data_IF_042862680048
#
_entry.id   IF_042862680048
#
_cell.length_a   1.000
_cell.length_b   1.000
_cell.length_c   1.000
_cell.angle_alpha   90.00
_cell.angle_beta   90.00
_cell.angle_gamma   90.00
#
_symmetry.space_group_name_H-M   'P 1'
#
loop_
_entity.id
_entity.type
_entity.pdbx_description
1 polymer ?
#
# COMPACT_ATOMS: atom_id res chain seq x y z
N UNK A 1 10.39 -69.96 55.89
CA UNK A 1 8.77 -69.47 56.05
C UNK A 1 9.65 -67.91 55.46
N UNK A 2 9.38 -67.26 54.20
CA UNK A 2 9.70 -66.51 53.85
C UNK A 2 8.59 -65.46 52.80
N UNK A 3 8.26 -64.24 52.84
CA UNK A 3 7.32 -63.71 52.55
C UNK A 3 7.87 -62.82 51.38
N UNK A 4 7.93 -63.26 50.84
CA UNK A 4 7.77 -62.11 49.39
C UNK A 4 7.18 -60.91 49.27
N UNK A 5 7.21 -59.46 49.48
CA UNK A 5 6.67 -58.37 49.26
C UNK A 5 7.19 -57.90 47.50
N UNK A 6 5.67 -57.89 46.85
CA UNK A 6 5.58 -57.47 45.71
C UNK A 6 5.43 -55.76 46.22
N UNK A 7 6.60 -54.87 45.62
CA UNK A 7 6.34 -53.54 45.56
C UNK A 7 5.95 -53.41 44.27
N UNK A 8 4.62 -52.29 44.16
CA UNK A 8 4.34 -51.38 43.06
C UNK A 8 4.97 -50.88 42.96
N UNK A 9 5.31 -50.26 41.39
CA UNK A 9 5.86 -49.45 41.01
C UNK A 9 4.41 -48.24 40.34
N UNK A 10 4.36 -47.53 41.38
CA UNK A 10 3.06 -46.61 40.52
C UNK A 10 4.21 -45.57 39.69
N UNK A 11 3.97 -45.79 37.90
CA UNK A 11 4.58 -44.55 37.21
C UNK A 11 3.89 -43.13 37.38
N UNK A 12 4.21 -42.13 37.75
CA UNK A 12 3.48 -40.92 37.47
C UNK A 12 2.91 -40.40 36.16
N UNK A 13 2.02 -40.61 35.86
CA UNK A 13 0.73 -39.84 34.20
C UNK A 13 1.05 -38.54 34.78
N UNK A 14 2.18 -38.05 34.43
CA UNK A 14 2.53 -36.36 34.20
C UNK A 14 3.22 -35.71 33.10
N UNK A 15 3.17 -36.46 31.84
CA UNK A 15 4.31 -36.05 30.99
C UNK A 15 3.27 -35.89 29.10
N UNK A 16 1.90 -35.54 29.25
CA UNK A 16 1.35 -35.60 27.94
C UNK A 16 0.50 -34.14 27.47
N UNK A 17 0.69 -33.25 28.80
CA UNK A 17 0.52 -31.66 28.27
C UNK A 17 0.84 -30.73 28.18
N UNK A 18 2.21 -30.94 27.75
CA UNK A 18 3.28 -29.59 27.29
C UNK A 18 3.30 -29.65 26.01
N UNK A 19 2.58 -30.01 24.40
CA UNK A 19 2.86 -29.84 23.59
C UNK A 19 1.82 -29.69 22.73
N UNK A 20 0.97 -28.71 22.86
CA UNK A 20 -0.23 -27.83 21.95
C UNK A 20 -0.19 -27.04 22.48
N UNK A 21 0.83 -25.53 22.50
CA UNK A 21 0.18 -24.38 22.61
C UNK A 21 1.62 -23.83 21.82
N UNK A 22 2.03 -24.64 20.37
CA UNK A 22 2.93 -23.52 19.66
C UNK A 22 1.79 -23.57 18.04
N UNK A 23 0.85 -23.29 17.75
CA UNK A 23 0.19 -23.13 16.87
C UNK A 23 -0.25 -21.80 16.08
N UNK A 24 0.89 -20.92 16.14
CA UNK A 24 0.79 -20.38 14.60
C UNK A 24 0.31 -18.95 15.28
N UNK A 25 0.96 -17.85 15.80
CA UNK A 25 0.96 -16.45 15.10
C UNK A 25 1.19 -16.61 13.85
N UNK A 26 0.54 -17.04 12.80
CA UNK A 26 0.78 -16.97 11.09
C UNK A 26 0.11 -15.35 11.28
N UNK A 27 1.07 -14.45 10.84
CA UNK A 27 0.81 -13.29 10.90
C UNK A 27 -0.48 -13.21 9.65
N UNK A 28 -1.43 -12.75 9.71
CA UNK A 28 -2.26 -12.68 8.41
C UNK A 28 -1.27 -11.48 7.70
N UNK A 29 -1.37 -12.29 6.69
CA UNK A 29 -0.32 -11.44 5.37
C UNK A 29 -1.86 -10.43 4.92
N UNK A 30 -2.26 -9.04 5.36
CA UNK A 30 -3.65 -8.74 5.20
C UNK A 30 -3.10 -8.46 3.48
N UNK A 31 -3.80 -9.27 2.70
CA UNK A 31 -4.25 -9.09 1.47
C UNK A 31 -4.06 -7.59 0.91
N UNK A 32 -3.51 -7.10 0.15
CA UNK A 32 -3.79 -5.84 0.06
C UNK A 32 -5.04 -5.21 -0.52
N UNK A 33 -5.61 -4.06 -0.43
CA UNK A 33 -6.98 -3.77 -0.38
C UNK A 33 -6.90 -3.15 -1.69
N UNK A 34 -7.51 -3.59 -2.67
CA UNK A 34 -8.09 -3.22 -3.86
C UNK A 34 -9.50 -2.42 -3.89
N UNK A 35 -9.06 -0.77 -4.42
CA UNK A 35 -10.37 -0.22 -4.31
C UNK A 35 -10.28 0.32 -5.73
N UNK A 36 -11.22 0.84 -6.33
CA UNK A 36 -11.63 1.36 -7.28
C UNK A 36 -11.58 3.08 -7.81
N UNK A 37 -10.51 3.73 -8.57
CA UNK A 37 -10.65 5.22 -8.36
C UNK A 37 -10.91 5.60 -9.42
N UNK A 38 -11.48 6.63 -9.99
CA UNK A 38 -11.64 7.37 -10.87
C UNK A 38 -10.92 8.37 -10.75
N UNK A 39 -10.77 9.15 -12.32
CA UNK A 39 -9.83 10.44 -12.77
C UNK A 39 -11.12 11.05 -13.70
N UNK A 40 -12.20 11.92 -13.69
CA UNK A 40 -12.79 12.79 -14.35
C UNK A 40 -11.85 13.81 -15.13
N UNK A 41 -11.71 13.67 -16.56
CA UNK A 41 -10.79 14.13 -17.23
C UNK A 41 -11.19 15.55 -18.25
N UNK A 42 -11.12 16.31 -19.03
CA UNK A 42 -11.67 16.05 -20.41
C UNK A 42 -12.08 15.44 -21.32
N UNK A 43 -11.15 14.39 -21.56
CA UNK A 43 -11.09 13.16 -22.18
C UNK A 43 -12.50 12.32 -22.24
N UNK A 44 -13.23 12.83 -20.73
CA UNK A 44 -13.96 11.70 -19.97
C UNK A 44 -13.68 11.13 -19.03
N UNK A 45 -13.85 9.80 -18.01
CA UNK A 45 -13.99 9.14 -17.27
C UNK A 45 -12.77 8.19 -17.20
N UNK A 46 -12.15 8.13 -16.84
CA UNK A 46 -10.86 7.23 -16.80
C UNK A 46 -10.89 6.61 -15.55
N UNK A 47 -10.86 4.92 -15.43
CA UNK A 47 -10.83 3.99 -14.27
C UNK A 47 -9.58 3.15 -13.92
N UNK A 48 -9.52 3.56 -12.37
CA UNK A 48 -8.03 2.91 -12.03
C UNK A 48 -8.16 2.18 -10.82
N UNK A 49 -7.67 0.68 -10.59
CA UNK A 49 -7.66 -0.02 -9.60
C UNK A 49 -6.53 -0.60 -8.62
N UNK A 50 -6.87 0.39 -7.29
CA UNK A 50 -5.72 0.53 -6.64
C UNK A 50 -5.54 0.10 -5.41
N UNK A 51 -3.98 -0.24 -5.21
CA UNK A 51 -3.86 -0.66 -3.82
C UNK A 51 -3.79 0.84 -2.83
N UNK A 52 -4.13 0.84 -1.80
CA UNK A 52 -4.41 1.30 -0.89
C UNK A 52 -2.83 1.24 0.08
N UNK A 53 -2.03 2.40 0.37
CA UNK A 53 -0.59 2.45 1.57
C UNK A 53 -1.11 3.60 2.64
N UNK A 54 -1.90 3.08 3.63
CA UNK A 54 -2.46 3.97 4.59
C UNK A 54 -1.87 3.99 5.87
N UNK A 55 -0.57 2.98 6.17
CA UNK A 55 -0.20 3.14 7.17
C UNK A 55 1.63 3.50 6.93
N UNK A 56 2.60 4.12 7.69
CA UNK A 56 3.22 4.77 7.19
C UNK A 56 4.65 3.66 6.85
N UNK A 57 4.51 2.47 6.89
CA UNK A 57 5.05 1.31 6.37
C UNK A 57 4.58 1.42 5.32
N UNK A 58 3.29 0.83 4.80
CA UNK A 58 2.95 0.72 3.33
C UNK A 58 3.55 2.02 2.87
N UNK A 59 3.31 3.17 3.26
CA UNK A 59 4.26 4.20 2.22
C UNK A 59 5.09 4.52 2.25
N UNK A 60 5.92 4.10 3.30
CA UNK A 60 7.28 4.50 3.18
C UNK A 60 7.80 2.93 1.87
N UNK A 61 7.26 1.99 1.92
CA UNK A 61 8.03 0.87 0.80
C UNK A 61 6.96 1.13 -0.40
N UNK A 62 5.39 1.54 -0.57
CA UNK A 62 5.11 1.95 -1.71
C UNK A 62 5.22 1.16 -2.59
N UNK A 63 5.92 1.26 -3.92
CA UNK A 63 6.50 0.10 -5.05
C UNK A 63 7.65 -0.45 -5.13
N UNK A 64 8.14 -0.21 -4.20
CA UNK A 64 9.65 -0.70 -3.85
C UNK A 64 10.04 -1.84 -4.34
N UNK A 65 10.85 -2.34 -5.12
CA UNK A 65 10.96 -3.94 -5.71
C UNK A 65 10.21 -4.50 -6.73
N UNK A 66 9.46 -4.09 -7.09
CA UNK A 66 7.57 -4.24 -8.04
C UNK A 66 8.66 -4.33 -9.56
N UNK A 67 8.74 -5.33 -10.29
CA UNK A 67 9.04 -5.37 -11.72
C UNK A 67 8.52 -4.96 -12.69
N UNK A 68 6.78 -5.07 -12.35
CA UNK A 68 5.50 -4.46 -13.19
C UNK A 68 4.99 -3.75 -12.44
N UNK A 69 3.97 -3.02 -13.17
CA UNK A 69 2.48 -2.51 -12.83
C UNK A 69 1.90 -2.22 -14.43
N UNK A 70 0.62 -2.96 -13.79
CA UNK A 70 -0.21 -3.63 -15.36
C UNK A 70 -0.97 -1.73 -15.54
N UNK A 71 -1.11 -1.29 -16.88
CA UNK A 71 -1.83 -0.30 -17.33
C UNK A 71 -3.29 -0.34 -16.42
N UNK A 72 -3.56 0.31 -16.20
CA UNK A 72 -5.06 1.12 -15.33
C UNK A 72 -4.76 -0.01 -14.05
N UNK A 73 -3.44 0.46 -13.36
CA UNK A 73 -3.31 -0.16 -11.81
C UNK A 73 -2.61 1.09 -11.06
N UNK A 74 -2.50 0.91 -9.80
CA UNK A 74 -1.70 1.81 -9.23
C UNK A 74 -1.73 1.98 -8.13
N UNK A 75 -1.16 2.40 -7.33
CA UNK A 75 -1.10 2.54 -5.69
C UNK A 75 -1.57 4.54 -4.71
N UNK A 76 -2.55 3.81 -4.45
CA UNK A 76 -2.60 4.91 -3.45
C UNK A 76 -2.25 5.47 -2.36
N UNK A 77 -1.34 6.34 -1.54
CA UNK A 77 -1.36 7.15 -0.61
C UNK A 77 -1.35 7.79 0.26
N UNK A 78 -2.63 7.64 1.31
CA UNK A 78 -3.24 7.90 1.94
C UNK A 78 -2.11 8.85 3.31
N UNK A 79 -2.00 10.41 3.14
CA UNK A 79 -1.40 10.96 3.53
C UNK A 79 -2.46 12.40 4.84
N UNK A 80 -3.68 11.36 5.14
CA UNK A 80 -4.64 12.12 6.10
C UNK A 80 -3.58 12.62 7.42
N UNK A 81 -4.00 13.56 7.86
CA UNK A 81 -4.16 15.08 7.15
C UNK A 81 -3.86 15.38 6.06
N UNK A 82 -4.27 16.03 5.00
CA UNK A 82 -3.73 17.01 4.40
C UNK A 82 -2.37 17.91 4.43
N UNK A 83 -1.41 17.67 4.19
CA UNK A 83 -0.02 17.94 4.12
C UNK A 83 0.78 18.13 2.95
N UNK A 84 2.29 18.95 3.26
CA UNK A 84 3.02 19.03 2.33
C UNK A 84 3.72 17.69 1.96
N UNK A 85 3.46 17.06 0.97
CA UNK A 85 3.91 15.47 0.61
C UNK A 85 5.39 15.81 -0.06
N UNK A 86 6.41 15.07 0.40
CA UNK A 86 7.37 14.54 -0.47
C UNK A 86 7.54 13.02 -0.81
N UNK A 87 7.91 12.82 -1.97
CA UNK A 87 7.95 11.25 -2.44
C UNK A 87 9.63 11.59 -3.02
N UNK A 88 9.72 10.30 -3.51
CA UNK A 88 11.30 9.63 -3.99
C UNK A 88 10.95 8.64 -4.76
N UNK A 89 11.73 7.97 -5.64
CA UNK A 89 11.83 7.04 -6.20
C UNK A 89 13.15 5.60 -5.51
N UNK A 90 13.57 6.03 -4.09
CA UNK A 90 14.10 4.95 -3.83
C UNK A 90 13.86 3.71 -4.14
N UNK A 91 14.62 2.84 -4.14
CA UNK A 91 14.27 1.21 -4.71
C UNK A 91 12.67 1.12 -5.41
N UNK A 92 12.83 1.81 -6.40
CA UNK A 92 11.59 1.78 -7.14
C UNK A 92 12.36 1.45 -8.52
N UNK A 93 12.14 0.60 -9.19
CA UNK A 93 13.35 -0.03 -10.62
C UNK A 93 12.06 0.38 -11.56
N UNK A 94 10.82 0.55 -11.48
CA UNK A 94 9.51 1.29 -12.56
C UNK A 94 9.62 2.59 -12.64
N UNK A 95 9.48 3.45 -14.06
CA UNK A 95 9.48 4.64 -13.87
C UNK A 95 7.85 4.59 -13.80
N UNK A 96 7.55 5.90 -13.18
CA UNK A 96 6.12 6.08 -12.43
C UNK A 96 5.69 7.49 -13.36
N UNK A 97 4.32 7.82 -13.28
CA UNK A 97 3.48 9.24 -12.73
C UNK A 97 3.26 8.71 -11.85
N UNK A 98 3.72 10.64 -10.64
CA UNK A 98 3.44 10.63 -9.56
C UNK A 98 2.03 11.55 -9.71
N UNK A 99 0.93 11.44 -9.10
CA UNK A 99 -0.74 12.24 -8.95
C UNK A 99 -0.41 12.55 -7.96
N UNK A 100 -0.03 14.39 -7.29
CA UNK A 100 -0.37 14.48 -5.79
C UNK A 100 -2.24 15.51 -6.09
N UNK A 101 -2.92 14.90 -5.18
CA UNK A 101 -4.31 14.97 -4.81
C UNK A 101 -4.88 15.87 -3.51
N UNK A 102 -5.42 17.07 -3.32
CA UNK A 102 -5.71 17.43 -2.20
C UNK A 102 -6.97 16.86 -1.73
N UNK A 103 -7.18 17.32 -0.33
CA UNK A 103 -7.89 16.94 0.24
C UNK A 103 -9.49 17.13 -0.46
N UNK A 104 -9.78 17.64 -1.60
CA UNK A 104 -11.08 18.20 -2.22
C UNK A 104 -11.07 17.14 -3.47
N UNK A 105 -10.65 16.33 -3.79
CA UNK A 105 -9.62 15.68 -4.79
C UNK A 105 -9.23 16.06 -5.96
N UNK A 106 -8.64 17.37 -6.33
CA UNK A 106 -8.29 18.48 -7.44
C UNK A 106 -6.65 17.82 -7.46
N UNK A 107 -6.19 17.39 -8.70
CA UNK A 107 -5.14 17.17 -8.87
C UNK A 107 -4.31 18.58 -8.69
N UNK A 108 -3.18 18.60 -7.64
CA UNK A 108 -2.44 19.53 -7.86
C UNK A 108 -1.26 19.74 -8.83
N UNK A 109 -0.87 18.48 -8.68
CA UNK A 109 0.45 18.41 -9.71
C UNK A 109 0.85 17.10 -10.25
N UNK A 110 1.68 16.99 -11.21
CA UNK A 110 1.87 15.77 -11.98
C UNK A 110 3.59 15.25 -12.16
N UNK A 111 4.18 14.64 -11.66
CA UNK A 111 4.84 14.81 -11.47
C UNK A 111 5.50 13.19 -12.93
N UNK A 112 5.45 13.52 -14.13
CA UNK A 112 5.75 12.56 -14.93
C UNK A 112 6.63 12.02 -15.09
N UNK A 113 7.20 10.66 -15.57
CA UNK A 113 8.03 9.61 -15.92
C UNK A 113 8.97 10.23 -14.89
N UNK A 114 8.91 9.70 -13.67
CA UNK A 114 9.95 10.42 -12.92
C UNK A 114 10.91 8.89 -12.55
N UNK A 115 12.82 9.29 -12.46
CA UNK A 115 13.45 8.84 -12.54
C UNK A 115 14.01 7.75 -11.63
N UNK A 116 13.92 6.23 -12.13
CA UNK A 116 14.14 5.23 -11.31
C UNK A 116 15.25 5.25 -10.74
N UNK A 117 15.15 4.86 -9.21
CA UNK A 117 16.06 4.62 -8.35
C UNK A 117 16.31 6.19 -7.95
N UNK A 118 15.84 7.19 -8.15
CA UNK A 118 16.34 8.12 -7.37
C UNK A 118 16.19 8.69 -5.99
N UNK A 119 17.03 9.68 -5.33
CA UNK A 119 16.99 9.60 -4.10
C UNK A 119 16.33 11.31 -4.41
N UNK A 120 16.26 11.82 -5.50
CA UNK A 120 15.65 13.35 -5.49
C UNK A 120 14.82 13.19 -5.04
N UNK A 121 14.06 14.93 -3.97
CA UNK A 121 12.84 14.84 -3.72
C UNK A 121 12.07 15.79 -4.59
N UNK A 122 10.57 14.70 -4.65
CA UNK A 122 9.88 15.40 -5.35
C UNK A 122 8.61 15.74 -5.18
N UNK A 123 8.23 17.03 -4.68
CA UNK A 123 7.37 17.49 -3.89
C UNK A 123 5.85 17.66 -3.99
N UNK A 124 4.51 17.75 -3.34
CA UNK A 124 3.37 17.51 -3.84
C UNK A 124 3.33 19.35 -4.44
N UNK A 125 4.28 20.40 -4.11
CA UNK A 125 4.31 21.80 -4.41
C UNK A 125 2.65 22.04 -4.15
N UNK A 126 2.56 22.08 -3.18
CA UNK A 126 1.10 22.18 -2.24
C UNK A 126 0.43 21.37 -1.17
N UNK A 127 -0.41 21.29 -0.51
CA UNK A 127 -1.22 20.34 0.74
C UNK A 127 -1.68 19.34 -0.29
N UNK A 128 -1.45 18.31 0.39
CA UNK A 128 -1.61 16.73 -0.62
C UNK A 128 -2.69 16.06 0.63
N UNK A 129 -3.07 15.16 0.11
CA UNK A 129 -4.03 14.55 1.36
C UNK A 129 -3.80 13.09 0.61
N UNK A 130 -3.40 13.06 -0.86
CA UNK A 130 -3.26 11.35 -1.49
C UNK A 130 -2.02 11.66 -2.46
N UNK A 131 -1.38 10.62 -2.55
CA UNK A 131 -0.66 10.69 -3.96
C UNK A 131 -0.97 9.22 -4.86
N UNK A 132 -1.08 9.44 -6.13
CA UNK A 132 -1.51 8.30 -6.58
C UNK A 132 -0.11 8.16 -7.92
N UNK A 133 -0.12 6.77 -7.66
CA UNK A 133 1.43 6.05 -8.75
C UNK A 133 1.10 5.68 -9.77
N UNK A 134 1.17 5.37 -10.80
CA UNK A 134 0.66 4.68 -12.10
C UNK A 134 1.88 4.89 -13.01
N UNK A 135 1.86 3.71 -13.82
CA UNK A 135 3.12 3.47 -14.35
C UNK A 135 3.19 5.11 -15.62
N UNK A 136 4.94 4.62 -15.38
CA UNK A 136 4.94 5.99 -16.50
C UNK A 136 4.22 6.67 -18.19
N UNK A 137 3.65 7.48 -18.15
CA UNK A 137 3.32 7.61 -19.25
C UNK A 137 1.31 7.76 -19.51
N UNK A 138 0.92 7.33 -18.03
CA UNK A 138 -0.40 7.29 -18.04
C UNK A 138 -0.77 8.48 -18.08
N UNK A 139 -0.44 9.47 -17.36
CA UNK A 139 -1.05 11.15 -17.61
C UNK A 139 -1.15 11.52 -18.86
N UNK A 140 -0.19 11.16 -19.68
CA UNK A 140 -0.08 11.59 -20.82
C UNK A 140 -1.38 10.82 -21.89
N UNK A 141 -1.07 9.56 -21.51
CA UNK A 141 -2.19 8.61 -22.42
C UNK A 141 -3.43 9.08 -22.07
N UNK A 142 -4.15 9.13 -20.84
CA UNK A 142 -5.17 9.74 -20.97
C UNK A 142 -5.53 11.02 -20.63
N UNK A 143 -4.85 11.89 -20.87
CA UNK A 143 -5.30 13.54 -20.87
C UNK A 143 -5.41 13.75 -19.51
N UNK A 144 -4.90 13.08 -18.39
CA UNK A 144 -4.90 13.46 -17.63
C UNK A 144 -3.88 14.77 -17.13
N UNK A 145 -4.37 15.83 -16.20
CA UNK A 145 -4.03 17.10 -15.96
C UNK A 145 -4.46 17.55 -14.51
N UNK A 146 -2.96 18.53 -14.21
CA UNK A 146 -3.71 19.38 -12.95
C UNK A 146 -4.54 19.92 -13.01
N UNK A 147 -5.78 20.17 -11.93
CA UNK A 147 -7.18 20.79 -11.73
C UNK A 147 -8.46 19.28 -12.32
N UNK A 148 -7.78 18.88 -12.91
CA UNK A 148 -8.97 17.84 -12.77
C UNK A 148 -9.47 16.91 -11.40
N UNK A 149 -10.40 16.12 -11.34
CA UNK A 149 -10.78 15.45 -10.13
C UNK A 149 -11.17 14.13 -10.35
N UNK A 150 -10.37 13.77 -9.07
CA UNK A 150 -9.91 12.30 -8.52
C UNK A 150 -11.46 12.20 -7.55
N UNK A 151 -12.21 10.85 -8.02
CA UNK A 151 -13.29 10.44 -7.14
C UNK A 151 -13.18 9.34 -6.48
N UNK A 152 -12.74 9.33 -5.19
CA UNK A 152 -11.79 8.22 -4.26
C UNK A 152 -12.52 8.42 -3.09
N UNK A 153 -13.25 7.21 -2.14
CA UNK A 153 -13.80 7.58 -0.73
C UNK A 153 -12.75 8.86 0.38
N UNK A 154 -11.21 8.57 0.13
CA UNK A 154 -10.31 9.14 0.46
C UNK A 154 -10.29 10.78 0.17
N UNK A 155 -11.02 10.82 -0.66
CA UNK A 155 -11.20 12.62 -1.11
C UNK A 155 -12.56 12.98 -0.26
N UNK A 156 -13.68 12.57 -0.04
CA UNK A 156 -15.00 12.95 0.32
C UNK A 156 -15.71 13.02 -0.54
N UNK A 157 -16.96 12.29 -0.62
CA UNK A 157 -18.16 13.00 -1.38
C UNK A 157 -18.24 14.99 -1.82
N UNK A 158 -18.00 15.35 -2.05
CA UNK A 158 -19.06 16.85 -2.29
C UNK A 158 -20.53 16.28 -2.44
#
# INVERSE_FOLDING_TARGET
MSLLRFSRFHAPLFAVAAMLAWLGAAGLSQAAEFQPLEIVTKAGVQTFTVEMAKTEKERETGLMYRTELADGRGMLFDFSPEQQVSMWMKNTILSLDMIFISANGRILRIAENTEPQSLKIISSGGPAKGVLEVVAGTARKYGIAPGDQVVHPLFGKK
#
